data_IF_833495962173
#
_entry.id   IF_833495962173
#
_cell.length_a   1.000
_cell.length_b   1.000
_cell.length_c   1.000
_cell.angle_alpha   90.00
_cell.angle_beta   90.00
_cell.angle_gamma   90.00
#
_symmetry.space_group_name_H-M   'P 1'
#
loop_
_entity.id
_entity.type
_entity.pdbx_description
1 polymer ?
#
# COMPACT_ATOMS: atom_id res chain seq x y z
N UNK A 1 26.71 -14.36 -14.47
CA UNK A 1 26.58 -14.67 -15.91
C UNK A 1 26.27 -13.70 -17.14
N UNK A 2 26.56 -12.83 -18.01
CA UNK A 2 26.44 -11.74 -18.45
C UNK A 2 25.08 -11.87 -19.30
N UNK A 3 24.18 -11.83 -19.18
CA UNK A 3 23.28 -12.13 -20.03
C UNK A 3 22.22 -10.84 -20.93
N UNK A 4 22.64 -10.33 -21.90
CA UNK A 4 22.55 -9.63 -22.75
C UNK A 4 20.85 -9.18 -23.13
N UNK A 5 20.16 -8.18 -22.15
CA UNK A 5 18.97 -7.88 -22.21
C UNK A 5 18.59 -6.09 -21.32
N UNK A 6 18.23 -5.39 -22.43
CA UNK A 6 18.05 -4.24 -21.56
C UNK A 6 18.96 -3.28 -20.61
N UNK A 7 19.65 -2.52 -20.94
CA UNK A 7 20.25 -1.30 -20.54
C UNK A 7 20.23 -1.09 -19.08
N UNK A 8 20.94 -2.21 -18.35
CA UNK A 8 21.15 -2.18 -16.89
C UNK A 8 22.60 -1.84 -16.97
N UNK A 9 23.09 -0.92 -16.69
CA UNK A 9 24.24 -0.50 -15.90
C UNK A 9 24.95 -2.13 -14.92
N UNK A 10 25.66 -2.59 -15.36
CA UNK A 10 26.22 -3.65 -14.21
C UNK A 10 26.47 -4.11 -12.63
N UNK A 11 25.28 -3.50 -11.95
CA UNK A 11 24.97 -3.48 -10.80
C UNK A 11 23.64 -3.99 -10.51
N UNK A 12 23.05 -3.43 -11.05
CA UNK A 12 21.35 -3.98 -11.06
C UNK A 12 20.58 -2.48 -10.28
N UNK A 13 19.98 -1.98 -10.88
CA UNK A 13 19.14 -1.52 -9.40
C UNK A 13 18.45 -2.20 -8.42
N UNK A 14 18.79 -2.32 -7.14
CA UNK A 14 18.24 -2.96 -5.92
C UNK A 14 16.42 -2.78 -6.10
N UNK A 15 15.63 -3.93 -5.89
CA UNK A 15 14.33 -3.75 -5.91
C UNK A 15 13.92 -3.20 -4.87
N UNK A 16 12.57 -2.85 -4.25
CA UNK A 16 12.07 -2.35 -3.28
C UNK A 16 12.03 -3.77 -2.42
N UNK A 17 12.57 -4.86 -2.43
CA UNK A 17 12.17 -6.07 -1.34
C UNK A 17 13.47 -6.23 -1.07
N UNK A 18 14.60 -5.80 -1.52
CA UNK A 18 16.14 -5.61 -1.15
C UNK A 18 16.28 -4.54 -0.02
N UNK A 19 15.60 -3.37 -0.36
CA UNK A 19 15.43 -1.84 0.11
C UNK A 19 14.63 -2.15 1.32
N UNK A 20 13.69 -2.79 1.43
CA UNK A 20 13.40 -2.85 2.44
C UNK A 20 13.95 -4.21 3.36
N UNK A 21 14.88 -4.60 3.31
CA UNK A 21 15.31 -5.57 3.71
C UNK A 21 15.16 -5.38 5.80
N UNK A 22 15.33 -6.54 6.37
CA UNK A 22 15.11 -5.86 7.79
C UNK A 22 13.70 -4.54 7.92
N UNK A 23 13.15 -4.31 8.01
CA UNK A 23 12.26 -2.72 7.63
C UNK A 23 10.59 -3.61 7.44
N UNK A 24 10.16 -2.60 6.83
CA UNK A 24 8.84 -2.74 6.15
C UNK A 24 8.67 -2.28 5.02
N UNK A 25 7.68 -3.23 4.04
CA UNK A 25 7.27 -2.65 2.85
C UNK A 25 5.96 -2.58 2.60
N UNK A 26 5.17 -1.13 2.18
CA UNK A 26 4.11 -1.04 2.36
C UNK A 26 3.90 -0.91 0.80
N UNK A 27 2.75 -1.63 0.77
CA UNK A 27 1.87 -2.43 -0.87
C UNK A 27 0.37 -1.64 -0.73
N UNK A 28 0.18 -0.78 -1.40
CA UNK A 28 -0.97 -0.04 -1.72
C UNK A 28 -1.70 -0.74 -2.92
N UNK A 29 -3.23 -0.57 -2.71
CA UNK A 29 -3.59 -1.27 -4.25
C UNK A 29 -3.50 -2.48 -4.34
N UNK A 30 -3.14 -3.76 -3.67
CA UNK A 30 -2.66 -4.82 -3.92
C UNK A 30 -3.56 -6.02 -4.92
N UNK A 31 -4.85 -5.40 -4.65
CA UNK A 31 -5.67 -5.78 -5.76
C UNK A 31 -5.70 -5.34 -7.58
N UNK A 32 -4.96 -4.85 -7.92
CA UNK A 32 -4.62 -4.42 -9.12
C UNK A 32 -3.33 -5.30 -9.81
N UNK A 33 -2.50 -5.95 -8.81
CA UNK A 33 -1.35 -6.44 -8.92
C UNK A 33 -1.80 -7.67 -10.31
N UNK A 34 -1.19 -7.96 -11.17
CA UNK A 34 -1.27 -8.27 -12.34
C UNK A 34 -1.01 -10.32 -11.48
N UNK A 35 -1.46 -11.11 -12.39
CA UNK A 35 -1.38 -12.69 -12.05
C UNK A 35 0.12 -12.51 -11.66
N UNK A 36 1.04 -12.81 -12.56
CA UNK A 36 2.48 -12.70 -12.16
C UNK A 36 2.98 -12.18 -11.16
N UNK A 37 3.01 -11.15 -11.04
CA UNK A 37 3.45 -10.22 -9.81
C UNK A 37 2.38 -10.57 -8.26
N UNK A 38 1.23 -11.32 -8.76
CA UNK A 38 0.78 -11.99 -7.62
C UNK A 38 1.54 -13.05 -7.04
N UNK A 39 1.98 -13.82 -8.21
CA UNK A 39 2.96 -15.31 -8.21
C UNK A 39 4.25 -15.10 -7.50
N UNK A 40 4.61 -13.77 -8.16
CA UNK A 40 6.05 -13.30 -7.24
C UNK A 40 6.10 -13.14 -5.86
N UNK A 41 5.26 -12.62 -5.01
CA UNK A 41 4.54 -11.52 -3.64
C UNK A 41 4.51 -12.88 -3.29
N UNK A 42 3.90 -13.66 -3.50
CA UNK A 42 3.07 -15.07 -2.91
C UNK A 42 4.68 -16.06 -2.66
N UNK A 43 5.70 -15.98 -3.66
CA UNK A 43 6.86 -16.54 -2.97
C UNK A 43 7.81 -15.87 -2.34
N UNK A 44 7.68 -14.62 -2.48
CA UNK A 44 8.60 -13.77 -1.21
C UNK A 44 7.87 -14.05 -0.14
N UNK A 45 6.48 -13.76 0.04
CA UNK A 45 5.95 -14.17 0.93
C UNK A 45 5.79 -15.57 1.78
N UNK A 46 6.08 -16.75 1.07
CA UNK A 46 6.44 -18.28 1.46
C UNK A 46 8.07 -18.35 1.95
N UNK A 47 9.19 -18.28 0.97
CA UNK A 47 10.30 -18.49 0.66
C UNK A 47 11.17 -17.67 1.36
N UNK A 48 10.69 -16.27 1.90
CA UNK A 48 11.41 -15.27 1.98
C UNK A 48 12.09 -15.00 1.24
N UNK A 49 12.43 -14.89 -0.29
CA UNK A 49 13.20 -14.77 -1.09
C UNK A 49 13.05 -14.18 -2.02
N UNK A 50 13.68 -13.25 -2.84
CA UNK A 50 13.51 -12.95 -4.06
C UNK A 50 14.14 -13.06 -5.38
N UNK A 51 14.28 -13.29 -6.38
CA UNK A 51 14.81 -13.23 -7.66
C UNK A 51 14.99 -11.88 -8.31
N UNK A 52 15.92 -11.04 -8.66
CA UNK A 52 16.15 -10.13 -9.91
C UNK A 52 15.85 -10.82 -11.09
N UNK A 53 15.18 -9.58 -11.89
CA UNK A 53 14.42 -9.79 -13.02
C UNK A 53 15.58 -9.94 -13.68
N UNK A 54 15.47 -11.64 -14.84
CA UNK A 54 16.85 -12.12 -15.37
C UNK A 54 17.57 -12.62 -14.66
N UNK A 55 17.39 -12.52 -13.10
CA UNK A 55 18.38 -13.73 -12.57
C UNK A 55 18.07 -15.04 -12.09
N UNK A 56 18.91 -15.34 -12.03
CA UNK A 56 18.88 -17.15 -11.22
C UNK A 56 19.19 -17.08 -9.67
N UNK A 57 19.59 -16.56 -8.95
CA UNK A 57 20.42 -16.30 -8.11
C UNK A 57 18.74 -15.65 -7.04
N UNK A 58 18.35 -17.18 -6.18
CA UNK A 58 17.61 -16.11 -4.73
C UNK A 58 18.25 -15.48 -3.49
N UNK A 59 17.90 -14.70 -3.47
CA UNK A 59 18.37 -13.51 -2.49
C UNK A 59 17.61 -13.69 -1.55
N UNK A 60 17.94 -14.08 0.20
CA UNK A 60 17.38 -14.17 0.96
C UNK A 60 16.68 -12.67 1.68
N UNK A 61 15.25 -12.40 1.93
CA UNK A 61 14.86 -11.04 2.43
C UNK A 61 13.83 -11.12 4.02
N UNK A 62 13.95 -10.27 4.43
CA UNK A 62 13.42 -10.42 5.85
C UNK A 62 12.66 -8.87 6.08
N UNK A 63 11.52 -9.08 5.49
CA UNK A 63 10.59 -7.74 5.30
C UNK A 63 9.04 -8.32 5.74
N UNK A 64 8.67 -7.04 6.38
CA UNK A 64 7.68 -7.28 7.23
C UNK A 64 7.02 -6.49 5.87
N UNK A 65 5.93 -6.82 5.05
CA UNK A 65 4.38 -6.82 4.63
C UNK A 65 3.54 -5.98 5.27
N UNK A 66 2.90 -5.34 4.57
CA UNK A 66 1.98 -4.00 5.14
C UNK A 66 1.50 -4.01 3.44
N UNK A 67 -0.13 -4.14 3.58
CA UNK A 67 -1.00 -4.25 2.03
C UNK A 67 -2.15 -3.45 2.43
N UNK A 68 -2.79 -2.84 1.52
CA UNK A 68 -3.89 -2.09 1.44
C UNK A 68 -4.50 -2.36 0.28
N UNK A 69 -5.95 -2.76 0.03
CA UNK A 69 -7.05 -2.63 -1.15
C UNK A 69 -7.92 -1.97 -0.81
N UNK A 70 -8.68 -1.53 -1.42
CA UNK A 70 -9.84 -0.36 -2.07
C UNK A 70 -10.86 -1.50 -2.72
N UNK A 71 -10.52 -2.72 -3.74
CA UNK A 71 -11.45 -3.35 -4.13
C UNK A 71 -11.83 -4.66 -3.68
N UNK A 72 -13.29 -5.16 -3.79
CA UNK A 72 -13.83 -6.33 -3.71
C UNK A 72 -12.48 -7.26 -3.70
N UNK A 73 -11.45 -7.66 -2.83
CA UNK A 73 -11.02 -9.12 -3.32
C UNK A 73 -11.74 -10.34 -3.35
N UNK A 74 -12.61 -10.31 -2.62
CA UNK A 74 -13.67 -11.60 -2.68
C UNK A 74 -14.43 -12.16 -3.64
N UNK A 75 -14.65 -10.56 -4.39
CA UNK A 75 -15.46 -10.73 -6.15
C UNK A 75 -14.53 -11.37 -6.84
N UNK A 76 -12.58 -10.11 -6.79
CA UNK A 76 -11.61 -10.35 -7.44
C UNK A 76 -11.12 -11.96 -7.74
N UNK A 77 -11.20 -12.61 -6.49
CA UNK A 77 -10.75 -14.09 -6.63
C UNK A 77 -12.08 -14.86 -7.21
N UNK A 78 -13.47 -14.40 -7.11
CA UNK A 78 -14.38 -15.27 -7.65
C UNK A 78 -14.32 -14.92 -9.35
N UNK A 79 -14.00 -13.55 -9.88
CA UNK A 79 -13.52 -13.40 -10.98
C UNK A 79 -11.96 -14.05 -11.21
N UNK A 80 -11.04 -14.74 -10.92
CA UNK A 80 -9.86 -15.01 -11.02
C UNK A 80 -8.95 -14.29 -11.06
N UNK A 81 -9.33 -13.03 -10.96
CA UNK A 81 -8.28 -12.12 -11.57
C UNK A 81 -7.50 -11.47 -10.03
N UNK A 82 -7.77 -12.53 -8.86
CA UNK A 82 -6.67 -12.29 -7.51
C UNK A 82 -6.85 -13.76 -7.40
N UNK A 83 -5.38 -14.18 -6.80
CA UNK A 83 -5.22 -15.89 -6.15
C UNK A 83 -5.48 -15.77 -4.88
N UNK A 84 -6.22 -16.79 -4.38
CA UNK A 84 -6.42 -17.73 -3.43
C UNK A 84 -5.61 -17.67 -2.25
N UNK A 85 -4.63 -18.08 -2.96
CA UNK A 85 -3.43 -18.29 -2.38
C UNK A 85 -2.74 -17.44 -1.37
N UNK A 86 -2.61 -16.40 -2.50
CA UNK A 86 -2.12 -15.02 -2.24
C UNK A 86 -2.77 -14.27 -1.08
N UNK A 87 -4.06 -13.75 -0.89
CA UNK A 87 -5.06 -13.45 -0.04
C UNK A 87 -5.23 -14.01 1.19
N UNK A 88 -4.93 -15.53 1.83
CA UNK A 88 -5.14 -16.22 2.43
C UNK A 88 -3.68 -15.68 3.40
N UNK A 89 -2.40 -15.77 2.66
CA UNK A 89 -1.21 -15.03 3.21
C UNK A 89 -1.30 -13.85 3.86
N UNK A 90 -2.02 -12.88 2.91
CA UNK A 90 -1.63 -11.80 3.20
C UNK A 90 -2.79 -11.29 4.26
N UNK A 91 -3.83 -12.32 4.28
CA UNK A 91 -5.07 -11.44 5.45
C UNK A 91 -5.50 -12.12 6.59
N UNK A 92 -3.74 -12.29 6.97
CA UNK A 92 -3.81 -13.37 8.55
C UNK A 92 -4.38 -11.88 9.38
N UNK A 93 -4.11 -10.46 9.52
CA UNK A 93 -4.37 -10.03 10.08
C UNK A 93 -4.87 -8.55 9.85
N UNK A 94 -6.48 -8.81 9.59
CA UNK A 94 -6.84 -7.66 8.22
C UNK A 94 -7.26 -6.52 9.56
N UNK A 95 -6.87 -5.30 9.26
CA UNK A 95 -7.45 -4.34 9.83
C UNK A 95 -8.28 -3.28 8.78
N UNK A 96 -9.78 -3.02 9.17
CA UNK A 96 -10.25 -2.65 8.42
C UNK A 96 -10.64 -0.87 8.88
N UNK A 97 -10.42 0.04 7.88
CA UNK A 97 -10.02 1.78 8.57
C UNK A 97 -11.79 1.83 8.04
N UNK A 98 -12.73 2.44 8.75
CA UNK A 98 -14.32 2.39 8.46
C UNK A 98 -14.46 4.03 8.01
N UNK A 99 -14.98 4.08 6.76
CA UNK A 99 -14.92 5.43 6.04
C UNK A 99 -15.28 6.97 7.01
N UNK A 100 -15.09 7.97 6.47
CA UNK A 100 -15.06 8.99 7.63
C UNK A 100 -16.69 9.09 8.26
N UNK A 101 -17.95 9.13 7.46
CA UNK A 101 -19.04 8.84 7.75
C UNK A 101 -19.17 8.12 8.84
N UNK A 102 -18.97 6.92 9.21
CA UNK A 102 -19.31 6.18 10.27
C UNK A 102 -18.21 6.59 11.66
N UNK A 103 -17.25 7.51 11.44
CA UNK A 103 -16.43 7.85 12.66
C UNK A 103 -16.38 9.91 12.29
N UNK A 104 -17.33 10.72 12.81
CA UNK A 104 -18.21 11.78 12.21
C UNK A 104 -16.79 12.90 13.26
N UNK A 105 -17.13 11.67 14.67
CA UNK A 105 -15.95 13.00 15.55
C UNK A 105 -15.07 12.88 15.93
N UNK A 106 -14.31 12.40 14.19
CA UNK A 106 -13.05 12.59 13.70
C UNK A 106 -12.74 13.96 12.90
N UNK A 107 -13.74 14.40 12.34
CA UNK A 107 -13.78 15.26 12.03
C UNK A 107 -13.62 16.67 11.77
N UNK A 108 -14.33 17.52 13.12
CA UNK A 108 -13.18 18.47 14.20
C UNK A 108 -11.69 18.45 14.05
N UNK A 109 -10.96 17.56 14.45
CA UNK A 109 -9.57 17.33 14.92
C UNK A 109 -8.77 16.82 13.54
N UNK A 110 -9.60 16.14 12.42
CA UNK A 110 -8.84 16.71 11.31
C UNK A 110 -8.83 17.99 10.58
N UNK A 111 -10.12 18.18 10.51
CA UNK A 111 -9.94 19.72 10.01
C UNK A 111 -9.19 20.73 10.35
N UNK A 112 -8.91 20.80 12.11
CA UNK A 112 -7.87 21.61 12.45
C UNK A 112 -6.24 21.24 12.02
N UNK A 113 -5.93 20.07 11.67
CA UNK A 113 -5.12 19.34 11.41
C UNK A 113 -4.34 20.08 9.96
N UNK A 114 -5.70 19.38 8.94
CA UNK A 114 -5.31 20.29 7.81
C UNK A 114 -5.27 21.24 7.30
N UNK A 115 -6.22 22.13 8.65
CA UNK A 115 -5.83 23.55 7.93
C UNK A 115 -4.72 23.56 8.47
N UNK A 116 -3.88 23.50 9.68
CA UNK A 116 -2.61 24.22 10.15
C UNK A 116 -2.08 23.43 8.82
N UNK A 117 -1.73 22.60 8.10
CA UNK A 117 -1.11 21.79 7.40
C UNK A 117 -1.30 22.89 5.72
N UNK A 118 -1.95 23.01 5.52
CA UNK A 118 -2.32 24.01 4.54
C UNK A 118 -1.72 25.26 4.74
N UNK A 119 -2.03 26.06 5.82
CA UNK A 119 -1.22 27.53 5.97
C UNK A 119 -0.45 27.13 6.51
N UNK A 120 0.48 26.50 6.88
CA UNK A 120 1.99 26.05 6.42
C UNK A 120 2.24 26.09 4.64
N UNK A 121 1.51 25.25 4.11
CA UNK A 121 2.04 24.86 2.59
C UNK A 121 1.94 26.37 2.13
N UNK A 122 1.13 27.30 1.89
CA UNK A 122 0.74 27.82 1.33
C UNK A 122 0.47 29.61 1.73
N UNK A 123 1.20 29.87 2.65
CA UNK A 123 1.44 30.65 3.77
C UNK A 123 -0.15 31.24 4.06
N UNK A 124 -1.02 31.02 4.35
CA UNK A 124 -2.41 31.13 4.94
C UNK A 124 -2.25 31.14 6.31
N UNK A 125 -3.71 31.73 6.97
CA UNK A 125 -3.71 32.08 8.56
C UNK A 125 -5.09 31.95 8.86
N UNK A 126 -5.91 31.40 8.13
CA UNK A 126 -6.83 30.30 8.26
C UNK A 126 -6.97 29.75 10.18
N UNK A 127 -7.93 30.32 11.11
CA UNK A 127 -8.06 30.35 12.79
C UNK A 127 -8.35 28.90 12.89
N UNK A 128 -9.45 28.15 11.77
CA UNK A 128 -10.46 27.37 12.17
C UNK A 128 -11.40 27.29 11.66
N UNK A 129 -12.89 26.67 11.98
CA UNK A 129 -14.07 26.20 11.04
C UNK A 129 -15.02 27.07 11.82
N UNK A 130 -16.32 27.61 11.25
CA UNK A 130 -17.02 28.14 11.98
C UNK A 130 -18.02 27.04 12.25
N UNK A 131 -18.99 26.89 13.34
CA UNK A 131 -19.52 26.15 14.06
C UNK A 131 -20.60 25.72 12.76
N UNK A 132 -21.24 26.51 11.71
CA UNK A 132 -21.91 26.60 10.64
C UNK A 132 -21.27 25.15 9.73
N UNK A 133 -19.86 25.85 9.02
CA UNK A 133 -18.82 24.94 8.78
C UNK A 133 -18.56 23.35 8.82
N UNK A 134 -18.07 23.02 10.61
CA UNK A 134 -18.10 22.23 10.84
C UNK A 134 -19.55 21.41 10.90
N UNK A 135 -20.61 21.79 11.12
CA UNK A 135 -21.69 21.25 10.95
C UNK A 135 -22.14 20.94 9.29
N UNK A 136 -21.74 21.38 8.65
CA UNK A 136 -22.17 20.83 7.13
C UNK A 136 -21.30 19.95 6.83
N UNK A 137 -19.68 20.00 7.48
CA UNK A 137 -18.74 18.81 7.34
C UNK A 137 -19.62 17.78 7.77
N UNK A 138 -20.24 17.91 8.93
CA UNK A 138 -20.57 16.65 9.50
C UNK A 138 -21.36 16.21 9.23
N UNK A 139 -22.10 16.49 8.25
CA UNK A 139 -23.71 16.33 7.64
C UNK A 139 -23.68 15.89 6.51
N UNK A 140 -22.46 15.51 5.54
CA UNK A 140 -21.79 15.47 4.42
C UNK A 140 -21.90 13.47 4.34
N UNK A 141 -22.69 13.05 3.43
CA UNK A 141 -22.08 11.49 3.21
C UNK A 141 -21.31 10.77 2.25
#
# INVERSE_FOLDING_TARGET
EDGAFSGANGGGKKGLFEEANNGSIFLDEIGELTQNMQAKLLRVLQEKEIVRVGGTKAIPVNVRVIAARNVNIEKAMADGTFREDLYYRINRYPISIPPLRQRLEDIEALSVRLIQKINRDYGRNVKGLSQQALRALSAYH
#
